data_IF_418523482291
#
_entry.id   IF_418523482291
#
_cell.length_a   1.000
_cell.length_b   1.000
_cell.length_c   1.000
_cell.angle_alpha   90.00
_cell.angle_beta   90.00
_cell.angle_gamma   90.00
#
_symmetry.space_group_name_H-M   'P 1'
#
loop_
_entity.id
_entity.type
_entity.pdbx_description
1 polymer ?
#
# COMPACT_ATOMS: atom_id res chain seq x y z
N UNK A 1 -8.60 0.23 -18.41
CA UNK A 1 -8.50 -0.13 -17.22
C UNK A 1 -6.75 -1.15 -16.98
N UNK A 2 -5.92 -0.79 -16.15
CA UNK A 2 -4.62 -1.41 -16.38
C UNK A 2 -4.49 -1.81 -14.58
N UNK A 3 -3.94 -2.81 -13.80
CA UNK A 3 -4.01 -2.71 -13.04
C UNK A 3 -3.22 -4.08 -12.20
N UNK A 4 -3.06 -3.94 -11.12
CA UNK A 4 -2.44 -5.55 -10.27
C UNK A 4 -3.48 -5.99 -9.31
N UNK A 5 -3.22 -7.38 -8.72
CA UNK A 5 -4.02 -7.94 -7.81
C UNK A 5 -3.06 -8.64 -7.40
N UNK A 6 -2.66 -8.06 -6.02
CA UNK A 6 -1.75 -9.02 -4.45
C UNK A 6 -2.58 -9.65 -3.87
N UNK A 7 -3.10 -10.91 -3.39
CA UNK A 7 -3.54 -11.83 -2.84
C UNK A 7 -2.81 -12.09 -1.62
N UNK A 8 -2.80 -11.84 0.16
CA UNK A 8 -2.67 -12.29 1.05
C UNK A 8 -3.19 -13.03 1.49
N UNK A 9 -2.89 -14.66 1.36
CA UNK A 9 -3.48 -15.83 2.10
C UNK A 9 -3.29 -15.60 3.61
N UNK A 10 -3.96 -16.77 4.33
CA UNK A 10 -3.89 -16.40 5.44
C UNK A 10 -2.51 -16.91 6.07
N UNK A 11 -2.44 -17.08 7.40
CA UNK A 11 -0.86 -17.84 8.01
C UNK A 11 -0.43 -18.84 7.51
N UNK A 12 0.76 -19.16 7.07
CA UNK A 12 1.36 -19.88 6.48
C UNK A 12 2.87 -20.11 7.53
N UNK A 13 3.07 -21.43 7.63
CA UNK A 13 4.35 -21.81 8.39
C UNK A 13 5.57 -21.77 7.40
N UNK A 14 6.82 -21.66 7.52
CA UNK A 14 7.93 -21.11 7.35
C UNK A 14 8.94 -22.15 7.50
N UNK A 15 9.73 -22.95 6.73
CA UNK A 15 10.80 -23.63 8.06
C UNK A 15 11.20 -22.96 8.66
N UNK A 16 11.99 -23.35 9.73
CA UNK A 16 12.42 -22.79 10.66
C UNK A 16 13.67 -22.34 10.39
N UNK A 17 14.09 -20.83 10.33
CA UNK A 17 15.18 -19.89 9.97
C UNK A 17 15.96 -19.63 11.27
N UNK A 18 15.40 -19.83 12.15
CA UNK A 18 15.88 -19.71 13.34
C UNK A 18 16.51 -20.49 14.38
N UNK A 19 16.48 -22.00 13.72
CA UNK A 19 17.33 -23.33 14.59
C UNK A 19 16.91 -23.62 15.48
N UNK A 20 15.42 -23.49 16.27
CA UNK A 20 14.88 -24.06 17.19
C UNK A 20 13.83 -25.26 17.41
N UNK A 21 13.73 -25.33 15.63
CA UNK A 21 12.86 -26.78 15.26
C UNK A 21 11.32 -26.34 15.66
N UNK A 22 11.21 -25.00 15.28
CA UNK A 22 9.39 -24.74 15.37
C UNK A 22 9.23 -23.90 14.16
N UNK A 23 8.56 -24.31 13.09
CA UNK A 23 8.22 -24.27 12.31
C UNK A 23 7.83 -22.24 12.30
N UNK A 24 8.01 -21.25 11.62
CA UNK A 24 8.03 -20.06 12.11
C UNK A 24 6.71 -19.46 11.17
N UNK A 25 5.72 -18.90 12.21
CA UNK A 25 3.79 -18.54 11.63
C UNK A 25 4.39 -17.07 11.04
N UNK A 26 4.05 -17.26 9.94
CA UNK A 26 4.20 -15.69 9.20
C UNK A 26 2.61 -15.18 9.14
N UNK A 27 2.83 -14.34 9.32
CA UNK A 27 1.40 -13.18 10.10
C UNK A 27 1.57 -12.09 8.69
N UNK A 28 0.93 -11.96 7.67
CA UNK A 28 1.19 -11.17 6.59
C UNK A 28 0.05 -9.63 7.12
N UNK A 29 0.78 -9.03 6.97
CA UNK A 29 0.16 -7.49 7.52
C UNK A 29 -0.90 -7.77 5.73
N UNK A 30 -1.99 -7.45 6.59
CA UNK A 30 -3.63 -7.12 5.30
C UNK A 30 -3.23 -5.97 5.31
N UNK A 31 -2.41 -5.37 4.61
CA UNK A 31 -2.60 -3.82 3.94
C UNK A 31 -1.70 -3.90 2.66
N UNK A 32 -1.64 -3.31 1.99
CA UNK A 32 -0.67 -2.93 0.71
C UNK A 32 0.79 -3.10 1.13
N UNK A 33 1.74 -2.74 0.91
CA UNK A 33 2.97 -3.42 1.07
C UNK A 33 3.68 -2.09 0.40
N UNK A 34 5.17 -1.74 1.10
CA UNK A 34 5.37 -0.78 0.30
C UNK A 34 6.04 -1.36 -1.20
N UNK A 35 6.47 -2.92 -1.38
CA UNK A 35 6.68 -3.05 -3.07
C UNK A 35 5.14 -3.12 -4.00
N UNK A 36 4.07 -2.91 -3.26
CA UNK A 36 2.94 -2.86 -3.66
C UNK A 36 2.53 -1.76 -3.97
N UNK A 37 3.06 -0.71 -3.20
CA UNK A 37 3.02 1.17 -3.66
C UNK A 37 3.89 1.41 -4.52
N UNK A 38 5.23 0.36 -4.54
CA UNK A 38 6.20 1.19 -5.60
C UNK A 38 5.26 0.30 -7.26
N UNK A 39 5.16 -1.05 -7.39
CA UNK A 39 4.16 -1.08 -8.04
C UNK A 39 3.50 -0.18 -8.89
N UNK A 40 2.22 0.00 -7.87
CA UNK A 40 1.34 1.00 -8.43
C UNK A 40 1.52 2.45 -9.08
N UNK A 41 2.74 3.12 -8.73
CA UNK A 41 3.39 4.03 -9.08
C UNK A 41 4.36 3.59 -10.29
N UNK A 42 4.43 2.03 -10.29
CA UNK A 42 5.77 2.13 -12.09
C UNK A 42 4.75 2.01 -12.55
N UNK A 43 3.25 1.48 -12.76
CA UNK A 43 2.18 1.35 -13.55
C UNK A 43 1.52 2.54 -13.96
N UNK A 44 1.72 3.92 -13.11
CA UNK A 44 0.87 4.75 -13.15
C UNK A 44 2.18 5.81 -14.54
N UNK A 45 3.72 4.96 -14.18
CA UNK A 45 4.79 5.86 -15.12
C UNK A 45 4.19 5.64 -16.50
N UNK A 46 4.04 3.73 -16.46
CA UNK A 46 4.04 3.38 -17.43
C UNK A 46 2.34 3.71 -18.66
N UNK A 47 1.38 4.08 -18.00
CA UNK A 47 0.37 4.60 -17.93
C UNK A 47 0.38 6.01 -18.92
N UNK A 48 1.06 6.70 -18.29
CA UNK A 48 1.71 8.05 -18.58
C UNK A 48 2.37 7.92 -20.03
N UNK A 49 3.84 7.33 -20.08
CA UNK A 49 4.64 7.03 -21.19
C UNK A 49 3.65 6.37 -22.57
N UNK A 50 2.34 5.55 -21.86
CA UNK A 50 1.28 4.96 -23.57
C UNK A 50 -0.09 5.70 -23.72
N UNK A 51 -0.31 7.20 -23.11
CA UNK A 51 -1.18 7.80 -23.20
C UNK A 51 -2.83 7.27 -23.01
N UNK A 52 -2.50 6.80 -21.55
CA UNK A 52 -3.28 6.31 -20.39
C UNK A 52 -4.26 6.85 -19.58
N UNK A 53 -5.52 7.16 -19.43
CA UNK A 53 -5.67 8.04 -18.22
C UNK A 53 -5.34 7.48 -17.08
N UNK A 54 -4.82 8.38 -15.99
CA UNK A 54 -4.29 7.59 -14.82
C UNK A 54 -5.56 7.06 -13.86
N UNK A 55 -6.88 7.75 -13.97
CA UNK A 55 -7.84 7.06 -13.88
C UNK A 55 -8.51 5.60 -14.05
N UNK A 56 -7.42 5.00 -15.00
CA UNK A 56 -8.05 3.77 -15.34
C UNK A 56 -6.75 2.79 -14.43
N UNK A 57 -5.81 3.20 -14.05
CA UNK A 57 -4.93 2.60 -12.71
C UNK A 57 -5.44 2.69 -11.51
N UNK A 58 -5.15 1.31 -11.46
CA UNK A 58 -5.15 0.42 -9.99
C UNK A 58 -4.70 -0.71 -9.35
N UNK A 59 -4.61 -0.51 -7.74
CA UNK A 59 -3.88 -1.73 -7.39
C UNK A 59 -4.41 -1.99 -6.35
N UNK A 60 -4.70 -3.61 -6.29
CA UNK A 60 -5.68 -4.00 -5.65
C UNK A 60 -5.10 -5.08 -4.95
N UNK A 61 -4.84 -4.97 -3.04
CA UNK A 61 -4.82 -6.37 -2.46
C UNK A 61 -5.93 -6.87 -1.70
N UNK A 62 -6.25 -8.22 -1.77
CA UNK A 62 -6.91 -8.95 -1.39
C UNK A 62 -6.67 -9.44 -0.44
N UNK A 63 -7.54 -9.62 0.94
CA UNK A 63 -7.24 -10.63 1.70
C UNK A 63 -8.45 -11.38 2.47
N UNK A 64 -8.23 -12.33 3.48
CA UNK A 64 -9.47 -13.01 3.94
C UNK A 64 -10.02 -12.18 4.65
N UNK A 65 -9.98 -10.88 5.34
CA UNK A 65 -10.56 -9.80 6.06
C UNK A 65 -10.87 -8.58 5.51
N UNK A 66 -10.40 -7.89 4.69
CA UNK A 66 -10.79 -6.73 4.09
C UNK A 66 -9.78 -6.61 2.93
N UNK A 67 -10.37 -5.86 1.35
CA UNK A 67 -10.09 -5.56 0.48
C UNK A 67 -9.53 -4.40 0.72
N UNK A 68 -8.29 -3.99 -0.49
CA UNK A 68 -7.98 -2.91 -0.05
C UNK A 68 -7.18 -2.26 -1.62
N UNK A 69 -7.68 -1.06 -2.44
CA UNK A 69 -7.75 -0.66 -3.91
C UNK A 69 -7.00 0.61 -3.57
N UNK A 70 -5.70 0.69 -4.27
CA UNK A 70 -5.41 2.03 -4.65
C UNK A 70 -5.76 2.84 -5.59
N UNK A 71 -5.72 3.97 -6.40
CA UNK A 71 -6.09 4.71 -7.43
C UNK A 71 -5.11 6.28 -7.35
N UNK A 72 -5.27 6.52 -7.89
CA UNK A 72 -4.72 7.96 -8.11
C UNK A 72 -5.46 9.40 -8.97
N UNK A 73 -5.47 10.66 -7.44
CA UNK A 73 -6.08 11.71 -8.95
C UNK A 73 -5.41 12.65 -8.32
N UNK A 74 -3.83 12.73 -8.39
CA UNK A 74 -2.70 13.32 -8.21
C UNK A 74 -1.82 14.30 -9.69
N UNK A 75 -0.92 14.77 -9.45
CA UNK A 75 -0.20 15.18 -10.56
C UNK A 75 1.23 14.04 -10.95
N UNK A 76 0.98 13.24 -12.09
CA UNK A 76 1.74 12.41 -12.46
C UNK A 76 3.46 13.40 -12.13
N UNK A 77 3.52 14.03 -12.30
CA UNK A 77 4.73 14.90 -12.63
C UNK A 77 5.57 14.49 -11.09
N UNK A 78 4.59 14.37 -9.94
CA UNK A 78 4.97 13.72 -8.62
C UNK A 78 5.72 12.99 -8.52
N UNK A 79 4.64 11.53 -9.34
CA UNK A 79 5.57 10.47 -9.32
C UNK A 79 6.45 10.43 -10.19
N UNK A 80 6.45 11.13 -11.36
CA UNK A 80 7.63 10.85 -12.42
C UNK A 80 9.20 11.39 -11.82
N UNK A 81 9.23 12.27 -10.98
CA UNK A 81 9.94 13.38 -10.08
C UNK A 81 10.67 12.45 -8.86
N UNK A 82 9.61 11.29 -8.25
CA UNK A 82 10.14 10.77 -6.84
C UNK A 82 10.61 9.20 -6.97
N UNK A 83 9.76 8.80 -8.01
CA UNK A 83 9.63 6.92 -8.30
C UNK A 83 11.17 6.30 -8.14
N UNK A 84 12.40 7.07 -8.86
CA UNK A 84 13.63 6.49 -8.99
C UNK A 84 13.94 6.46 -7.50
N UNK A 85 14.18 7.39 -6.57
CA UNK A 85 14.42 7.60 -5.32
C UNK A 85 13.23 6.37 -4.65
N UNK A 86 12.02 6.36 -4.52
CA UNK A 86 11.27 5.55 -4.16
C UNK A 86 11.77 4.00 -4.02
N UNK A 87 11.72 3.34 -5.48
CA UNK A 87 12.81 2.42 -6.31
C UNK A 87 13.79 2.08 -5.56
N UNK A 88 14.92 3.10 -5.10
CA UNK A 88 16.18 2.86 -4.15
C UNK A 88 15.57 3.09 -2.95
N UNK A 89 15.09 3.26 -2.15
CA UNK A 89 14.57 3.20 -0.67
C UNK A 89 14.33 1.98 -0.40
N UNK A 90 13.62 1.16 -1.47
CA UNK A 90 12.41 0.34 -1.73
C UNK A 90 13.84 -1.02 -1.53
N UNK A 91 14.75 -0.97 -2.61
CA UNK A 91 15.49 -2.02 -2.58
C UNK A 91 16.75 -2.16 -1.97
N UNK A 92 16.71 -0.97 -1.09
CA UNK A 92 18.03 -0.98 0.39
C UNK A 92 17.01 -1.30 1.47
N UNK A 93 15.65 -1.35 1.08
CA UNK A 93 14.78 -1.94 2.14
C UNK A 93 14.53 -0.86 3.44
N UNK A 94 15.08 0.24 3.38
CA UNK A 94 14.89 1.76 3.68
C UNK A 94 12.85 1.89 4.39
N UNK A 95 12.51 1.53 3.04
CA UNK A 95 10.53 1.83 3.07
C UNK A 95 10.29 0.43 3.62
N UNK A 96 11.19 -0.66 3.78
CA UNK A 96 10.22 -2.07 4.56
C UNK A 96 10.17 -1.71 5.84
N UNK A 97 11.22 -1.19 6.47
CA UNK A 97 11.95 -0.79 8.19
C UNK A 97 11.06 0.28 8.35
N UNK A 98 10.71 1.59 7.70
CA UNK A 98 9.67 2.33 8.08
C UNK A 98 8.70 1.88 8.19
N UNK A 99 7.96 1.39 6.97
CA UNK A 99 6.49 0.47 7.03
C UNK A 99 6.62 -0.09 8.36
N UNK A 100 7.34 -1.15 8.61
CA UNK A 100 7.08 -1.40 10.12
C UNK A 100 7.29 -0.96 11.25
N UNK A 101 7.97 0.46 11.38
CA UNK A 101 8.59 1.50 12.07
C UNK A 101 6.54 2.09 12.81
N UNK A 102 6.05 2.20 11.20
CA UNK A 102 4.54 2.79 11.01
C UNK A 102 3.87 1.79 12.02
N UNK A 103 3.61 0.23 11.58
CA UNK A 103 2.78 -0.84 11.96
C UNK A 103 2.82 -1.29 13.40
N UNK A 104 4.41 -0.61 14.22
CA UNK A 104 4.47 -1.39 15.46
C UNK A 104 4.18 0.13 16.23
N UNK A 105 4.27 1.20 15.65
CA UNK A 105 3.63 2.56 16.30
C UNK A 105 2.01 2.56 16.12
N UNK A 106 1.29 2.59 15.43
CA UNK A 106 -0.27 2.20 15.18
C UNK A 106 -0.70 0.98 15.23
N UNK A 107 -0.11 -0.04 15.97
CA UNK A 107 -0.79 -1.34 16.17
C UNK A 107 -2.44 -1.54 16.00
N UNK A 108 -2.71 -0.60 16.67
CA UNK A 108 -4.14 -0.86 16.61
C UNK A 108 -5.39 -0.34 15.62
N UNK A 109 -4.30 0.47 14.66
CA UNK A 109 -4.96 0.95 13.36
C UNK A 109 -4.18 0.89 12.33
N UNK A 110 -4.00 -0.27 11.35
CA UNK A 110 -3.78 -0.48 10.64
C UNK A 110 -3.98 0.57 9.19
N UNK A 111 -4.78 1.15 9.07
CA UNK A 111 -5.11 2.16 7.98
C UNK A 111 -4.59 3.22 8.77
N UNK A 112 -4.32 3.32 9.52
CA UNK A 112 -3.68 4.83 10.36
C UNK A 112 -1.92 4.85 10.07
N UNK A 113 -1.64 3.47 9.96
CA UNK A 113 -0.40 3.13 10.05
C UNK A 113 -0.14 3.47 8.66
N UNK A 114 -1.04 2.48 7.72
CA UNK A 114 -0.45 2.84 6.31
C UNK A 114 -0.48 4.43 5.46
N UNK A 115 -1.87 4.77 5.85
CA UNK A 115 -1.80 6.68 5.58
C UNK A 115 -0.90 7.33 6.36
N UNK A 116 -0.44 7.38 7.04
CA UNK A 116 0.35 8.14 7.71
C UNK A 116 2.00 7.78 6.55
N UNK A 117 2.12 6.88 6.59
CA UNK A 117 3.70 5.68 5.91
C UNK A 117 3.19 6.90 4.28
N UNK A 118 1.88 6.11 4.35
CA UNK A 118 2.00 6.83 2.58
C UNK A 118 2.54 8.42 2.32
N UNK A 119 1.60 9.36 3.39
CA UNK A 119 1.83 11.09 3.97
C UNK A 119 3.80 11.08 3.74
N UNK A 120 4.67 10.29 5.09
CA UNK A 120 5.09 10.82 5.43
C UNK A 120 6.62 10.42 4.74
N UNK A 121 6.50 8.81 3.81
CA UNK A 121 7.66 8.02 3.47
C UNK A 121 7.52 8.02 2.36
N UNK A 122 5.92 8.08 1.25
CA UNK A 122 5.91 7.77 -0.17
C UNK A 122 5.53 9.36 -0.84
N UNK A 123 5.50 9.99 0.19
CA UNK A 123 5.20 12.14 -0.21
C UNK A 123 4.28 12.50 -1.68
N UNK A 124 4.20 11.20 -2.09
CA UNK A 124 3.41 11.87 -3.14
C UNK A 124 1.69 11.82 -2.89
N UNK A 125 1.65 13.09 -3.32
CA UNK A 125 -0.21 13.49 -3.43
C UNK A 125 -0.94 12.88 -4.17
N UNK A 126 -2.06 12.24 -3.55
CA UNK A 126 -3.08 12.26 -4.77
C UNK A 126 -3.26 10.82 -4.93
N UNK A 127 -2.62 9.73 -4.22
CA UNK A 127 -2.91 8.15 -4.01
C UNK A 127 -4.08 8.12 -2.66
N UNK A 128 -4.88 7.61 -3.65
CA UNK A 128 -6.18 7.29 -2.57
C UNK A 128 -6.32 5.58 -2.24
N UNK A 129 -6.51 5.74 -0.96
CA UNK A 129 -6.81 3.95 -0.40
C UNK A 129 -8.42 4.05 -0.18
N UNK A 130 -9.04 2.85 -1.01
CA UNK A 130 -10.14 2.48 -0.60
C UNK A 130 -10.31 1.11 -0.17
N UNK A 131 -11.26 0.90 1.16
CA UNK A 131 -11.33 -0.57 1.56
C UNK A 131 -13.51 -1.01 0.95
N UNK A 132 -12.58 -2.06 0.17
CA UNK A 132 -13.74 -3.03 -0.33
C UNK A 132 -14.63 -3.80 1.17
N UNK A 133 -15.60 -4.17 1.30
CA UNK A 133 -15.81 -4.54 2.04
C UNK A 133 -17.38 -4.97 1.81
N UNK A 134 -17.64 -6.41 1.43
CA UNK A 134 -18.78 -6.99 0.46
C UNK A 134 -19.11 -5.87 -0.70
N UNK A 135 -20.48 -5.06 -0.27
CA UNK A 135 -20.46 -4.34 -1.78
C UNK A 135 -20.32 -2.94 -1.04
N UNK A 136 -20.10 -3.09 -0.65
CA UNK A 136 -19.48 -0.63 0.27
C UNK A 136 -18.02 -1.03 -0.20
N UNK A 137 -17.91 0.14 -0.58
CA UNK A 137 -16.57 0.84 -0.90
C UNK A 137 -17.05 2.18 -0.31
N UNK A 138 -15.53 1.89 0.38
CA UNK A 138 -15.40 3.11 1.42
C UNK A 138 -13.83 3.96 1.40
N UNK A 139 -13.73 5.31 1.07
CA UNK A 139 -12.15 5.69 0.76
C UNK A 139 -11.42 5.98 1.95
N UNK A 140 -10.41 5.78 2.65
CA UNK A 140 -10.23 5.97 3.74
C UNK A 140 -8.60 7.03 3.39
N UNK A 141 -8.85 8.16 4.59
CA UNK A 141 -8.20 9.15 4.66
C UNK A 141 -7.78 9.85 5.71
N UNK A 142 -6.54 10.78 5.87
CA UNK A 142 -6.27 11.81 7.06
C UNK A 142 -6.78 12.99 7.21
N UNK A 143 -7.76 12.33 8.39
CA UNK A 143 -8.36 13.92 8.41
C UNK A 143 -7.38 15.40 8.99
N UNK A 144 -7.60 16.25 9.72
CA UNK A 144 -6.75 17.44 9.82
C UNK A 144 -5.86 17.25 11.41
N UNK A 145 -6.39 16.33 12.60
CA UNK A 145 -6.36 15.61 13.41
C UNK A 145 -5.16 14.50 13.44
N UNK A 146 -4.92 14.40 12.20
CA UNK A 146 -4.27 13.03 12.11
C UNK A 146 -4.52 11.72 12.22
N UNK A 147 -6.40 11.54 12.32
CA UNK A 147 -6.97 10.32 12.65
C UNK A 147 -7.20 10.05 11.29
N UNK A 148 -7.99 8.78 11.17
CA UNK A 148 -8.58 7.87 9.89
C UNK A 148 -9.94 8.34 10.06
N UNK A 149 -10.53 8.65 8.63
CA UNK A 149 -11.43 9.41 7.85
C UNK A 149 -11.96 8.06 7.19
N UNK A 150 -13.39 8.13 6.81
CA UNK A 150 -13.95 7.29 5.75
C UNK A 150 -15.03 8.32 5.10
N UNK A 151 -15.48 8.00 3.79
CA UNK A 151 -16.07 8.57 3.15
C UNK A 151 -17.00 7.66 2.28
N UNK A 152 -18.52 7.25 2.13
CA UNK A 152 -18.48 6.41 1.19
C UNK A 152 -18.36 6.94 -0.36
N UNK A 153 -18.43 6.00 -1.10
CA UNK A 153 -18.29 6.07 -2.62
C UNK A 153 -19.41 5.26 -3.68
#
# INVERSE_FOLDING_TARGET
MIGYIHSHINRYEVPDSNGDGIPEEVKPIKMPSPGDVIKFLILLQNADNNGIPLSDVYGSMYSAVNDYTLKFTGDIQDVLANINNLRTLKNNKTLDKKYMEYFKKYKLNREKAFLKFLKNEIGIEGIRLFKINGKTVKEKFLNENGGVSSQDC
#
